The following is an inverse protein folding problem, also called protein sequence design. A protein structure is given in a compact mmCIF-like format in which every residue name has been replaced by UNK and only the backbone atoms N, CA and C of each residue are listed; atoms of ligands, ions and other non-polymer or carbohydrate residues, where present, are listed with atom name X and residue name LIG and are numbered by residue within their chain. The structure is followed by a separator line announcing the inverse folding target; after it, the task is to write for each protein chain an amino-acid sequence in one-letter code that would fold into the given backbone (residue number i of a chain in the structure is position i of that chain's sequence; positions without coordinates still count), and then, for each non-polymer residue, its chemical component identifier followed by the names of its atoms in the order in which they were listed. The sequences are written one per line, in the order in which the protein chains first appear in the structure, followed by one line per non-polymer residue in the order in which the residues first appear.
data_IF_690876530598
#
_entry.id   IF_690876530598
#
_cell.length_a   1.000
_cell.length_b   1.000
_cell.length_c   1.000
_cell.angle_alpha   90.00
_cell.angle_beta   90.00
_cell.angle_gamma   90.00
#
_symmetry.space_group_name_H-M   'P 1'
#
loop_
_entity.id
_entity.type
_entity.pdbx_description
1 polymer ?
#
# COMPACT_ATOMS: atom_id res chain seq x y z
N UNK A 1 -13.49 -25.29 22.80
CA UNK A 1 -14.11 -25.66 21.21
C UNK A 1 -12.80 -24.94 20.32
N UNK A 2 -11.98 -25.29 19.86
CA UNK A 2 -10.87 -24.59 18.68
C UNK A 2 -11.85 -24.37 17.04
N UNK A 3 -13.19 -23.69 17.22
CA UNK A 3 -13.68 -23.62 15.59
C UNK A 3 -12.56 -23.10 15.13
N UNK A 4 -12.21 -24.55 13.92
CA UNK A 4 -11.06 -24.18 12.53
C UNK A 4 -11.77 -22.85 11.62
N UNK A 5 -13.31 -22.91 11.71
CA UNK A 5 -13.73 -21.72 11.13
C UNK A 5 -14.01 -20.58 12.26
N UNK A 6 -13.20 -19.31 12.14
CA UNK A 6 -13.51 -18.40 12.88
C UNK A 6 -12.70 -17.01 12.60
N UNK A 7 -13.51 -16.02 12.71
CA UNK A 7 -12.71 -14.68 12.34
C UNK A 7 -12.57 -14.11 14.07
N UNK A 8 -10.75 -14.09 14.66
CA UNK A 8 -10.46 -12.85 15.46
C UNK A 8 -10.50 -14.38 16.58
N UNK A 9 -9.90 -14.30 17.83
CA UNK A 9 -9.61 -14.47 18.90
C UNK A 9 -10.52 -14.15 20.25
N UNK A 10 -10.77 -14.77 20.89
CA UNK A 10 -11.56 -14.40 22.15
C UNK A 10 -11.27 -14.19 23.32
N UNK A 11 -10.58 -13.31 24.00
CA UNK A 11 -9.54 -13.02 24.84
C UNK A 11 -10.41 -12.71 26.04
N UNK A 12 -9.83 -13.19 26.98
CA UNK A 12 -10.44 -13.10 28.77
C UNK A 12 -10.30 -11.27 28.72
N UNK A 13 -11.76 -10.97 28.84
CA UNK A 13 -11.71 -9.04 29.49
C UNK A 13 -12.39 -8.65 27.89
N UNK A 14 -12.62 -8.96 27.03
CA UNK A 14 -13.29 -8.40 25.91
C UNK A 14 -14.23 -9.09 25.28
N UNK A 15 -15.62 -8.83 25.28
CA UNK A 15 -16.94 -8.88 25.05
C UNK A 15 -17.43 -9.31 23.52
N UNK A 16 -16.45 -9.06 22.56
CA UNK A 16 -16.08 -9.59 21.31
C UNK A 16 -15.10 -9.81 20.99
N UNK A 17 -15.19 -10.67 19.69
CA UNK A 17 -13.86 -11.83 19.27
C UNK A 17 -13.25 -10.33 18.40
N UNK A 18 -11.69 -10.42 18.50
CA UNK A 18 -10.97 -9.43 18.14
C UNK A 18 -9.43 -9.76 17.43
N UNK A 19 -9.09 -8.75 16.73
CA UNK A 19 -7.67 -9.35 16.31
C UNK A 19 -6.83 -8.06 16.94
N UNK A 20 -5.21 -8.82 17.21
CA UNK A 20 -4.24 -7.51 17.46
C UNK A 20 -4.06 -6.53 16.85
N UNK A 21 -4.22 -5.51 17.19
CA UNK A 21 -3.65 -4.28 16.02
C UNK A 21 -2.58 -4.53 15.10
N UNK A 22 -1.45 -4.81 16.53
CA UNK A 22 -0.50 -4.68 16.17
C UNK A 22 0.33 -5.75 15.33
N UNK A 23 -0.33 -6.41 14.95
CA UNK A 23 -0.14 -8.51 14.26
C UNK A 23 -0.44 -7.65 13.06
N UNK A 24 -1.87 -7.23 12.97
CA UNK A 24 -2.25 -6.63 11.65
C UNK A 24 -1.78 -5.59 10.72
N UNK A 25 -0.83 -4.55 11.78
CA UNK A 25 0.05 -3.23 10.92
C UNK A 25 1.25 -4.18 10.78
N UNK A 26 1.64 -5.29 11.03
CA UNK A 26 3.03 -5.83 11.36
C UNK A 26 2.77 -6.57 9.65
N UNK A 27 1.45 -7.35 9.59
CA UNK A 27 1.68 -7.84 8.51
C UNK A 27 1.38 -7.07 7.38
N UNK A 28 0.27 -6.03 7.76
CA UNK A 28 0.53 -5.01 6.56
C UNK A 28 1.72 -3.97 6.17
N UNK A 29 3.05 -3.81 6.97
CA UNK A 29 3.99 -3.48 6.66
C UNK A 29 4.51 -4.62 5.69
N UNK A 30 4.58 -5.89 6.21
CA UNK A 30 5.62 -6.82 5.66
C UNK A 30 5.49 -7.08 3.81
N UNK A 31 4.06 -6.99 4.01
CA UNK A 31 3.14 -6.80 2.28
C UNK A 31 3.31 -5.90 1.62
N UNK A 32 3.85 -4.75 2.45
CA UNK A 32 3.74 -3.51 2.08
C UNK A 32 5.18 -3.20 1.36
N UNK A 33 6.22 -3.96 2.13
CA UNK A 33 7.61 -4.40 1.57
C UNK A 33 7.64 -4.91 0.46
N UNK A 34 7.07 -6.06 -0.04
CA UNK A 34 6.98 -6.70 -1.14
C UNK A 34 6.57 -6.49 -2.25
N UNK A 35 5.12 -5.34 -2.05
CA UNK A 35 4.56 -4.59 -3.05
C UNK A 35 5.51 -3.39 -3.62
N UNK A 36 6.01 -2.94 -2.42
CA UNK A 36 7.24 -2.11 -2.92
C UNK A 36 7.69 -2.24 -4.04
N UNK A 37 8.84 -3.73 -3.51
CA UNK A 37 9.99 -4.04 -4.52
C UNK A 37 9.65 -4.76 -5.74
N UNK A 38 8.36 -5.43 -5.75
CA UNK A 38 7.94 -6.22 -6.83
C UNK A 38 7.27 -4.62 -7.90
N UNK A 39 6.81 -4.14 -7.52
CA UNK A 39 6.30 -2.62 -7.85
C UNK A 39 7.69 -1.81 -8.99
N UNK A 40 8.66 -1.98 -7.89
CA UNK A 40 9.69 -1.37 -8.50
C UNK A 40 10.39 -1.69 -9.19
N UNK A 41 10.54 -3.21 -9.38
CA UNK A 41 10.83 -4.11 -10.35
C UNK A 41 10.26 -3.74 -11.64
N UNK A 42 9.21 -3.99 -11.49
CA UNK A 42 7.85 -3.50 -12.93
C UNK A 42 7.85 -1.72 -13.43
N UNK A 43 8.62 -1.05 -12.64
CA UNK A 43 8.68 0.51 -12.97
C UNK A 43 10.64 0.63 -13.65
N UNK A 44 11.19 -0.16 -12.74
CA UNK A 44 12.39 -0.02 -13.79
C UNK A 44 13.00 -1.06 -14.89
N UNK A 45 12.36 -2.36 -14.62
CA UNK A 45 13.35 -3.71 -15.27
C UNK A 45 11.91 -3.75 -16.49
N UNK A 46 10.84 -3.20 -16.51
CA UNK A 46 9.69 -4.00 -16.92
C UNK A 46 9.62 -5.50 -16.92
N UNK A 47 9.62 -5.85 -15.78
CA UNK A 47 9.45 -7.09 -15.91
C UNK A 47 8.49 -7.22 -14.64
N UNK A 48 7.06 -7.80 -15.08
CA UNK A 48 5.74 -8.25 -14.31
C UNK A 48 5.54 -9.26 -13.85
N UNK A 49 6.72 -10.08 -14.10
CA UNK A 49 6.77 -11.77 -13.29
C UNK A 49 6.42 -11.18 -11.96
N UNK A 50 7.25 -10.72 -11.58
CA UNK A 50 7.67 -10.66 -10.35
C UNK A 50 6.22 -10.20 -9.30
N UNK A 51 5.27 -8.91 -9.90
CA UNK A 51 4.35 -8.27 -9.71
C UNK A 51 3.04 -9.06 -9.91
N UNK A 52 2.54 -10.13 -10.64
CA UNK A 52 2.23 -11.56 -10.88
C UNK A 52 2.09 -12.15 -10.36
N UNK A 53 3.57 -12.98 -9.64
CA UNK A 53 3.31 -13.62 -8.29
C UNK A 53 2.92 -13.11 -7.39
N UNK A 54 3.49 -11.94 -7.16
CA UNK A 54 2.99 -11.30 -5.63
C UNK A 54 1.70 -11.02 -5.36
N UNK A 55 0.96 -10.49 -6.85
CA UNK A 55 -1.06 -10.29 -6.49
C UNK A 55 -1.17 -11.27 -6.55
N UNK A 56 -1.36 -12.85 -6.89
CA UNK A 56 -1.17 -14.22 -6.98
C UNK A 56 -1.29 -14.42 -5.17
N UNK A 57 0.32 -14.23 -4.43
CA UNK A 57 0.12 -14.38 -2.87
C UNK A 57 -0.72 -13.93 -2.21
N UNK A 58 -0.49 -12.44 -2.79
CA UNK A 58 -1.82 -11.37 -1.83
C UNK A 58 -2.85 -11.96 -1.81
N UNK A 59 -3.71 -11.69 -3.09
CA UNK A 59 -5.33 -12.10 -3.09
C UNK A 59 -5.48 -14.05 -1.96
N UNK A 60 -4.23 -14.87 -2.09
CA UNK A 60 -4.17 -15.48 -1.34
C UNK A 60 -4.48 -15.76 0.23
N UNK A 61 -3.26 -14.85 0.36
CA UNK A 61 -3.27 -14.33 1.87
C UNK A 61 -4.74 -13.62 2.12
N UNK A 62 -5.28 -12.64 1.70
CA UNK A 62 -6.52 -12.12 2.00
C UNK A 62 -7.71 -13.07 1.87
N UNK A 63 -7.61 -14.21 1.06
CA UNK A 63 -8.81 -15.16 0.80
C UNK A 63 -8.54 -16.04 2.33
N UNK A 64 -7.52 -16.77 2.43
CA UNK A 64 -7.23 -17.34 4.17
C UNK A 64 -7.79 -16.52 5.26
N UNK A 65 -7.20 -15.02 4.94
CA UNK A 65 -8.03 -14.13 5.84
C UNK A 65 -9.83 -14.07 6.49
N UNK A 66 -10.15 -14.16 5.41
CA UNK A 66 -11.93 -13.70 5.07
C UNK A 66 -12.55 -14.98 5.57
N UNK A 67 -12.52 -16.44 4.50
CA UNK A 67 -13.23 -17.43 4.32
C UNK A 67 -12.05 -18.21 5.24
N UNK A 68 -11.00 -18.32 5.71
CA UNK A 68 -10.66 -19.86 6.72
C UNK A 68 -11.00 -19.06 7.91
N UNK A 69 -9.37 -18.62 8.67
CA UNK A 69 -9.27 -17.85 9.72
C UNK A 69 -7.97 -17.11 9.27
N UNK A 70 -8.21 -15.53 10.08
CA UNK A 70 -6.68 -14.84 10.34
C UNK A 70 -6.20 -15.17 10.83
N UNK A 71 -5.59 -16.53 11.67
CA UNK A 71 -4.69 -16.85 12.36
C UNK A 71 -3.96 -17.77 11.27
N UNK A 72 -4.23 -17.98 10.05
CA UNK A 72 -3.81 -19.05 9.14
C UNK A 72 -3.03 -18.13 8.03
N UNK A 73 -3.15 -17.15 8.27
CA UNK A 73 -2.58 -16.04 7.13
C UNK A 73 -1.23 -15.94 7.03
N UNK A 74 -0.42 -16.10 6.45
CA UNK A 74 0.82 -16.30 5.74
C UNK A 74 1.66 -15.02 6.72
N UNK A 75 1.43 -13.80 6.01
CA UNK A 75 1.48 -12.50 6.72
C UNK A 75 1.15 -12.41 7.93
N UNK A 76 0.45 -12.72 8.93
CA UNK A 76 0.11 -12.47 10.26
C UNK A 76 1.04 -13.65 10.91
N UNK A 77 1.28 -14.58 10.45
CA UNK A 77 2.27 -15.61 11.14
C UNK A 77 3.32 -14.91 11.45
N UNK A 78 4.03 -14.43 10.24
CA UNK A 78 5.19 -13.70 9.97
C UNK A 78 5.07 -12.40 10.90
N UNK A 79 3.77 -11.18 11.17
CA UNK A 79 4.02 -10.66 11.88
C UNK A 79 4.50 -10.86 13.33
N UNK A 80 3.51 -12.22 13.82
CA UNK A 80 3.99 -12.86 14.99
C UNK A 80 5.59 -13.19 15.27
N UNK A 81 5.80 -13.77 14.36
CA UNK A 81 7.49 -13.50 14.64
C UNK A 81 8.29 -12.66 14.74
N UNK A 82 7.74 -11.46 14.05
CA UNK A 82 7.83 -10.24 14.37
C UNK A 82 8.10 -9.43 15.61
N UNK A 83 7.70 -10.15 16.87
CA UNK A 83 7.23 -9.43 18.12
C UNK A 83 6.04 -8.59 17.88
N UNK A 84 5.22 -8.75 17.67
CA UNK A 84 3.51 -8.27 17.11
C UNK A 84 2.89 -8.82 18.63
N UNK A 85 3.27 -10.14 19.07
CA UNK A 85 3.04 -10.50 20.40
C UNK A 85 2.08 -9.96 21.28
N UNK A 86 2.51 -8.97 22.04
CA UNK A 86 2.60 -8.65 23.13
C UNK A 86 1.60 -6.89 23.40
N UNK A 87 0.28 -6.90 22.84
CA UNK A 87 -0.49 -5.91 22.61
C UNK A 87 -2.10 -6.01 23.03
N UNK A 88 -2.05 -5.43 24.11
CA UNK A 88 -3.44 -5.81 24.02
C UNK A 88 -4.52 -5.03 23.89
N UNK A 89 -4.42 -4.53 22.42
CA UNK A 89 -5.03 -3.88 21.65
C UNK A 89 -5.92 -4.39 20.84
N UNK A 90 -6.96 -5.11 21.23
CA UNK A 90 -7.70 -5.85 19.86
C UNK A 90 -9.17 -5.50 19.16
N UNK A 91 -8.97 -5.15 17.83
CA UNK A 91 -10.06 -4.72 16.97
C UNK A 91 -11.16 -5.83 17.24
N UNK A 92 -12.16 -4.65 16.88
CA UNK A 92 -13.63 -5.81 16.70
C UNK A 92 -13.46 -5.86 15.46
N UNK A 93 -13.81 -7.51 15.14
CA UNK A 93 -14.18 -8.55 14.41
C UNK A 93 -14.79 -8.16 13.29
N UNK A 94 -16.12 -6.57 13.41
CA UNK A 94 -16.82 -6.37 12.00
C UNK A 94 -16.39 -5.32 11.15
N UNK A 95 -15.60 -4.25 11.84
CA UNK A 95 -14.44 -3.15 11.32
C UNK A 95 -13.35 -3.87 10.40
N UNK A 96 -12.99 -4.88 11.45
CA UNK A 96 -11.52 -5.84 10.75
C UNK A 96 -12.03 -6.45 9.33
N UNK A 97 -13.13 -7.05 9.58
CA UNK A 97 -13.85 -8.26 8.47
C UNK A 97 -14.28 -6.88 7.38
N UNK A 98 -15.12 -5.77 7.44
CA UNK A 98 -15.20 -4.69 6.25
C UNK A 98 -13.90 -4.48 5.71
N UNK A 99 -12.63 -4.02 6.13
CA UNK A 99 -11.33 -3.28 5.68
C UNK A 99 -10.18 -4.64 4.66
N UNK A 100 -10.89 -6.16 5.60
CA UNK A 100 -10.10 -6.86 4.83
C UNK A 100 -10.92 -7.24 3.56
N UNK A 101 -12.15 -6.91 3.24
CA UNK A 101 -13.30 -7.20 2.70
C UNK A 101 -12.93 -6.23 1.75
N UNK A 102 -12.32 -4.79 1.89
CA UNK A 102 -12.19 -4.11 1.31
C UNK A 102 -10.78 -4.25 -0.07
N UNK A 103 -9.46 -4.88 0.80
CA UNK A 103 -8.15 -5.14 0.32
C UNK A 103 -8.71 -6.07 -0.60
N UNK A 104 -9.50 -7.31 -0.35
CA UNK A 104 -9.79 -8.57 -1.05
C UNK A 104 -10.22 -7.94 -2.43
N UNK A 105 -11.48 -7.00 -2.25
CA UNK A 105 -11.63 -6.41 -3.72
C UNK A 105 -10.79 -5.75 -4.31
N UNK A 106 -10.12 -5.09 -3.72
CA UNK A 106 -8.68 -4.30 -4.52
C UNK A 106 -7.72 -5.90 -5.62
N UNK A 107 -7.25 -6.56 -4.36
CA UNK A 107 -6.77 -7.53 -4.43
C UNK A 107 -7.37 -8.02 -6.06
N UNK A 108 -8.76 -8.75 -5.83
CA UNK A 108 -9.55 -9.40 -6.60
C UNK A 108 -9.02 -7.86 -8.33
N UNK A 109 -9.42 -7.12 -8.08
CA UNK A 109 -9.69 -5.97 -9.34
C UNK A 109 -7.69 -6.21 -10.01
N UNK A 110 -6.73 -5.94 -9.06
CA UNK A 110 -5.78 -5.97 -9.72
C UNK A 110 -5.82 -7.30 -10.37
N UNK A 111 -5.93 -8.74 -9.96
CA UNK A 111 -5.52 -9.46 -10.55
C UNK A 111 -6.52 -10.04 -11.57
N UNK A 112 -7.37 -8.88 -11.83
CA UNK A 112 -8.42 -9.39 -12.99
C UNK A 112 -7.45 -8.81 -14.11
N UNK A 113 -7.09 -6.94 -14.01
CA UNK A 113 -6.13 -6.16 -14.65
C UNK A 113 -4.43 -6.46 -15.31
N UNK A 114 -4.16 -7.32 -14.15
CA UNK A 114 -2.90 -7.61 -14.39
C UNK A 114 -2.26 -9.14 -15.05
N UNK A 115 -3.60 -10.17 -14.59
CA UNK A 115 -3.00 -11.55 -14.80
C UNK A 115 -3.63 -12.17 -15.92
N UNK A 116 -5.44 -11.43 -15.63
CA UNK A 116 -6.33 -11.94 -17.38
C UNK A 116 -6.54 -11.13 -18.07
N UNK A 117 -6.09 -9.79 -17.99
CA UNK A 117 -6.45 -8.70 -19.30
C UNK A 117 -4.91 -8.46 -19.57
N UNK A 118 -3.58 -8.88 -18.64
CA UNK A 118 -2.31 -8.45 -19.04
C UNK A 118 -2.34 -6.99 -19.70
N UNK A 119 -2.80 -6.01 -19.14
CA UNK A 119 -3.09 -4.81 -19.16
C UNK A 119 -1.85 -4.06 -18.25
N UNK A 120 -0.47 -3.96 -19.52
CA UNK A 120 0.90 -2.82 -18.97
C UNK A 120 0.27 -2.16 -19.31
N UNK A 121 -0.59 -1.07 -18.33
CA UNK A 121 -0.87 0.55 -18.77
C UNK A 121 -0.32 1.62 -17.64
N UNK A 122 -0.68 2.87 -18.07
CA UNK A 122 -1.27 3.86 -16.69
C UNK A 122 -1.73 3.00 -15.61
N UNK A 123 -3.09 2.67 -16.50
CA UNK A 123 -4.01 2.74 -15.31
C UNK A 123 -3.96 1.43 -14.18
N UNK A 124 -2.79 0.76 -14.53
CA UNK A 124 -2.36 -0.29 -14.00
C UNK A 124 -1.62 0.26 -12.88
N UNK A 125 -0.64 1.43 -13.50
CA UNK A 125 0.14 1.78 -12.38
C UNK A 125 -0.43 2.79 -11.36
N UNK A 126 -1.73 3.62 -11.58
CA UNK A 126 -2.36 4.13 -11.11
C UNK A 126 -2.79 3.58 -10.13
N UNK A 127 -3.66 2.22 -9.99
CA UNK A 127 -4.28 1.25 -9.40
C UNK A 127 -3.32 0.73 -8.27
N UNK A 128 -2.44 0.24 -9.01
CA UNK A 128 -0.78 -0.20 -8.17
C UNK A 128 -0.74 0.90 -7.17
N UNK A 129 -0.50 1.94 -7.42
CA UNK A 129 -0.30 3.34 -6.80
C UNK A 129 -0.92 3.78 -5.63
N UNK A 130 -2.50 3.53 -5.67
CA UNK A 130 -3.67 3.85 -5.05
C UNK A 130 -3.07 2.72 -3.44
N UNK A 131 -3.38 1.69 -4.11
CA UNK A 131 -3.13 0.46 -3.10
C UNK A 131 -2.29 0.57 -2.31
N UNK A 132 -0.48 1.14 -2.48
CA UNK A 132 0.52 1.14 -2.23
C UNK A 132 0.48 1.98 -1.29
N UNK A 133 -0.38 3.19 -1.62
CA UNK A 133 -0.96 4.18 -0.70
C UNK A 133 -1.29 4.19 0.29
N UNK A 134 -2.33 3.26 0.09
CA UNK A 134 -3.53 2.95 1.28
C UNK A 134 -2.71 1.89 2.20
N UNK A 135 -2.08 0.83 1.99
CA UNK A 135 -1.28 0.09 2.70
C UNK A 135 -0.10 0.62 3.31
N UNK A 136 0.65 1.98 3.00
CA UNK A 136 1.60 2.56 3.84
C UNK A 136 0.41 3.42 4.87
N UNK A 137 -0.31 3.99 4.71
CA UNK A 137 -0.88 4.71 5.67
C UNK A 137 -1.26 3.69 6.71
N UNK A 138 -2.05 2.98 6.22
CA UNK A 138 -2.07 1.86 7.41
C UNK A 138 -1.03 1.23 8.29
N UNK A 139 0.09 0.80 6.99
CA UNK A 139 1.40 0.39 8.34
C UNK A 139 2.45 1.39 8.84
N UNK A 140 2.19 2.49 8.62
CA UNK A 140 2.95 3.90 8.79
C UNK A 140 2.08 4.42 10.24
N UNK A 141 1.01 4.55 9.77
CA UNK A 141 0.33 5.84 10.73
C UNK A 141 -0.62 4.87 11.86
N UNK A 142 -1.09 3.27 11.11
CA UNK A 142 -2.01 2.58 12.18
C UNK A 142 -3.16 3.54 12.12
N UNK A 143 -3.19 4.78 11.15
CA UNK A 143 -4.67 5.03 10.75
C UNK A 143 -5.16 4.52 9.81
N UNK A 144 -6.49 3.49 9.81
CA UNK A 144 -7.01 2.93 8.40
C UNK A 144 -7.75 3.56 7.65
N UNK A 145 -7.79 4.34 7.08
CA UNK A 145 -8.80 5.04 6.03
C UNK A 145 -9.96 4.50 5.73
N UNK A 146 -9.99 2.75 6.00
CA UNK A 146 -10.58 2.98 5.44
C UNK A 146 -12.03 2.56 6.64
N UNK A 147 -11.45 2.53 8.33
CA UNK A 147 -12.05 2.88 9.36
C UNK A 147 -13.22 4.05 9.38
N UNK A 148 -12.23 5.32 8.89
CA UNK A 148 -12.38 6.30 8.60
C UNK A 148 -13.86 6.98 7.51
N UNK A 149 -13.54 6.31 6.19
CA UNK A 149 -14.72 6.19 5.38
C UNK A 149 -15.68 5.08 6.24
N UNK A 150 -15.65 4.08 6.99
CA UNK A 150 -16.64 3.35 7.47
C UNK A 150 -17.23 4.31 8.72
N UNK A 151 -16.67 4.57 9.06
CA UNK A 151 -17.45 6.11 10.35
C UNK A 151 -17.66 7.08 9.58
N UNK A 152 -17.80 7.65 8.72
CA UNK A 152 -18.58 8.62 7.92
C UNK A 152 -19.88 8.10 7.12
N UNK A 153 -19.65 6.89 6.75
CA UNK A 153 -20.94 6.40 5.95
C UNK A 153 -21.71 5.40 6.67
N UNK A 154 -21.80 5.06 8.27
CA UNK A 154 -22.31 4.32 9.03
C UNK A 154 -22.67 5.28 10.44
N UNK A 155 -23.72 5.13 10.47
CA UNK A 155 -23.84 5.64 11.81
C UNK A 155 -23.44 5.05 13.20
N UNK A 156 -23.35 3.86 13.32
CA UNK A 156 -22.26 3.26 14.12
C UNK A 156 -21.21 3.55 14.33
N UNK A 157 -20.26 3.88 15.11
CA UNK A 157 -18.79 4.40 15.24
C UNK A 157 -18.99 3.14 15.31
N UNK A 158 -17.20 3.10 14.21
CA UNK A 158 -16.56 1.84 15.07
C UNK A 158 -15.70 2.06 16.55
N UNK A 159 -16.25 1.13 17.57
CA UNK A 159 -15.74 0.83 18.39
C UNK A 159 -14.43 -0.01 18.68
N UNK A 160 -13.62 0.21 19.29
CA UNK A 160 -12.11 -0.58 19.18
C UNK A 160 -11.23 -0.31 17.81
N UNK A 161 -11.44 0.87 17.12
CA UNK A 161 -10.28 1.52 16.16
C UNK A 161 -8.82 1.01 16.39
N UNK A 162 -8.20 0.24 15.85
CA UNK A 162 -6.75 0.12 15.67
C UNK A 162 -6.38 1.56 16.07
N UNK A 163 -4.81 1.65 16.59
CA UNK A 163 -4.46 2.86 17.03
C UNK A 163 -4.87 3.87 18.19
N UNK A 164 -6.29 3.25 18.52
CA UNK A 164 -6.83 3.98 19.77
C UNK A 164 -7.91 5.26 19.18
N UNK A 165 -7.84 4.95 18.16
CA UNK A 165 -8.91 6.56 16.74
C UNK A 165 -9.79 6.74 17.34
N UNK A 166 -10.81 5.72 17.42
CA UNK A 166 -12.32 5.93 17.32
C UNK A 166 -12.61 5.98 19.56
N UNK A 167 -11.06 5.93 20.35
CA UNK A 167 -11.42 5.91 22.01
C UNK A 167 -10.92 7.56 21.86
N UNK A 168 -11.50 8.40 22.59
CA UNK A 168 -11.22 9.62 23.03
C UNK A 168 -9.83 9.45 24.26
N UNK A 169 -8.50 9.41 23.12
CA UNK A 169 -7.38 9.24 24.27
C UNK A 169 -6.98 11.07 24.45
N UNK A 170 -7.57 11.39 24.98
CA UNK A 170 -6.61 12.68 25.80
C UNK A 170 -5.08 12.43 25.49
N UNK A 171 -4.75 13.19 24.23
CA UNK A 171 -3.06 13.21 23.85
C UNK A 171 -2.36 13.80 25.68
N UNK A 172 -1.50 13.07 25.74
CA UNK A 172 -0.97 13.39 27.00
C UNK A 172 -0.25 14.92 26.48
N UNK A 173 -0.05 15.94 27.60
CA UNK A 173 0.87 17.13 27.54
C UNK A 173 1.70 16.80 26.83
N UNK A 174 2.71 16.08 26.56
CA UNK A 174 4.12 15.64 25.39
C UNK A 174 3.70 15.12 23.98
N UNK A 175 2.31 15.03 23.20
CA UNK A 175 1.87 14.89 22.78
C UNK A 175 1.16 16.01 21.75
N UNK A 176 1.27 17.08 22.39
CA UNK A 176 0.50 18.83 21.36
C UNK A 176 1.77 18.63 20.95
N UNK A 177 1.50 19.04 19.43
CA UNK A 177 2.15 19.40 18.64
C UNK A 177 2.38 21.28 19.14
N UNK A 178 3.19 21.93 19.69
CA UNK A 178 3.28 22.73 19.90
C UNK A 178 3.60 23.55 18.90
N UNK A 179 3.95 25.17 18.42
CA UNK A 179 4.10 25.81 17.72
C UNK A 179 6.15 25.89 17.39
N UNK A 180 6.15 25.21 17.90
CA UNK A 180 8.02 24.81 18.23
C UNK A 180 8.04 23.79 17.56
N UNK A 181 6.90 22.51 17.39
CA UNK A 181 7.55 21.20 16.85
C UNK A 181 7.04 21.66 15.48
N UNK A 182 5.74 22.59 14.99
CA UNK A 182 5.90 22.40 13.54
C UNK A 182 7.36 23.87 12.89
N UNK A 183 7.61 24.50 13.42
CA UNK A 183 8.75 25.28 13.34
C UNK A 183 10.09 24.45 12.97
N UNK A 184 10.11 23.25 14.11
CA UNK A 184 11.48 22.36 13.80
C UNK A 184 11.27 21.99 11.97
N UNK A 185 9.95 21.19 11.92
CA UNK A 185 9.80 20.56 11.11
C UNK A 185 9.92 21.71 9.50
N UNK A 186 9.36 22.95 9.85
CA UNK A 186 9.69 23.96 8.94
C UNK A 186 11.16 23.97 8.73
N UNK A 187 11.64 24.26 9.61
CA UNK A 187 13.31 24.60 9.41
C UNK A 187 14.10 23.58 8.80
N UNK A 188 14.07 22.49 9.44
CA UNK A 188 14.53 21.24 8.88
C UNK A 188 14.13 20.79 7.35
N UNK A 189 12.68 21.07 6.82
CA UNK A 189 12.28 20.68 5.29
C UNK A 189 13.31 22.14 4.60
N UNK A 190 13.38 23.13 5.41
CA UNK A 190 13.99 24.61 4.52
C UNK A 190 15.47 24.56 4.70
N UNK A 191 16.01 23.68 5.83
CA UNK A 191 17.70 23.33 5.23
C UNK A 191 17.86 22.13 4.20
N UNK A 192 17.04 21.29 4.42
CA UNK A 192 17.15 20.11 3.22
C UNK A 192 16.91 20.78 1.68
N UNK A 193 15.61 21.99 1.53
CA UNK A 193 15.85 22.85 0.67
C UNK A 193 16.93 23.63 0.00
N UNK A 194 17.74 23.71 1.21
CA UNK A 194 18.73 24.89 0.93
C UNK A 194 20.42 24.42 0.43
N UNK A 195 20.31 23.04 0.87
CA UNK A 195 21.10 21.99 0.95
C UNK A 195 21.30 21.47 -0.26
N UNK A 196 19.95 21.17 -0.63
CA UNK A 196 19.58 20.39 -2.04
C UNK A 196 20.21 21.55 -3.26
N UNK A 197 19.56 22.63 -3.34
CA UNK A 197 19.73 23.85 -4.12
C UNK A 197 21.32 24.00 -4.51
N UNK A 198 22.09 24.17 -2.76
CA UNK A 198 23.47 24.54 -3.25
C UNK A 198 24.25 23.37 -3.08
N UNK A 199 24.44 22.33 -2.36
CA UNK A 199 25.18 20.58 -2.67
C UNK A 199 24.83 19.79 -3.71
N UNK A 200 23.92 20.14 -4.55
CA UNK A 200 23.50 19.25 -5.57
C UNK A 200 22.93 20.22 -7.06
N UNK A 201 23.97 20.38 -7.39
CA UNK A 201 23.08 21.24 -8.83
C UNK A 201 22.26 20.13 -9.84
N UNK A 202 21.36 20.92 -10.33
CA UNK A 202 20.44 20.13 -11.11
C UNK A 202 21.10 20.14 -12.78
N UNK A 203 22.38 19.13 -12.46
CA UNK A 203 22.78 17.98 -13.55
C UNK A 203 22.31 16.89 -13.95
N UNK A 204 22.09 16.88 -15.08
CA UNK A 204 21.46 15.84 -15.60
C UNK A 204 19.64 15.52 -15.21
N UNK A 205 18.77 16.61 -15.49
CA UNK A 205 17.47 15.82 -15.80
C UNK A 205 17.21 16.81 -16.85
N UNK A 206 18.24 17.10 -18.10
CA UNK A 206 18.20 17.59 -19.50
C UNK A 206 19.49 17.15 -20.21
N UNK A 207 19.74 16.12 -20.66
CA UNK A 207 20.38 15.55 -22.17
C UNK A 207 19.28 15.51 -22.67
N UNK A 208 19.32 16.62 -23.49
CA UNK A 208 18.53 16.65 -24.63
C UNK A 208 18.61 15.44 -26.06
N UNK A 209 17.94 14.43 -25.67
CA UNK A 209 18.00 13.76 -26.88
C UNK A 209 17.75 14.32 -27.89
N UNK A 210 18.13 15.12 -29.30
CA UNK A 210 18.17 15.69 -30.00
C UNK A 210 16.95 14.93 -31.16
N UNK A 211 15.58 15.34 -31.74
CA UNK A 211 14.98 14.91 -32.62
C UNK A 211 15.80 13.84 -33.82
N UNK A 212 15.69 12.64 -33.64
CA UNK A 212 16.53 11.72 -34.93
C UNK A 212 15.25 11.67 -35.42
N UNK A 213 14.95 12.19 -36.44
CA UNK A 213 13.64 11.87 -37.55
C UNK A 213 14.23 10.08 -38.28
N UNK A 214 12.69 9.73 -37.61
CA UNK A 214 12.77 7.60 -37.90
C UNK A 214 12.16 8.19 -39.67
N UNK A 215 12.49 7.51 -40.32
CA UNK A 215 11.86 6.52 -41.58
C UNK A 215 11.39 5.74 -41.19
N UNK A 216 10.39 5.36 -41.90
CA UNK A 216 9.19 4.44 -41.42
C UNK A 216 9.69 2.86 -41.81
N UNK A 217 9.16 1.68 -40.70
CA UNK A 217 8.68 0.21 -40.81
C UNK A 217 8.51 0.12 -39.79
N UNK A 218 7.14 -0.54 -40.47
CA UNK A 218 5.93 -0.81 -39.37
C UNK A 218 5.71 -1.66 -38.41
N UNK A 219 4.93 -1.19 -37.38
CA UNK A 219 3.82 -1.65 -36.72
C UNK A 219 3.38 -0.66 -36.11
N UNK A 220 2.21 -0.25 -36.56
CA UNK A 220 1.29 0.50 -35.65
C UNK A 220 1.36 0.34 -34.20
N UNK A 221 1.56 -1.21 -33.46
CA UNK A 221 1.90 -1.14 -32.00
C UNK A 221 3.26 -0.58 -31.20
N UNK A 222 4.24 -0.34 -32.06
CA UNK A 222 5.77 0.20 -31.24
C UNK A 222 5.90 1.83 -31.46
N UNK A 223 5.07 2.36 -31.54
CA UNK A 223 5.02 3.88 -31.97
C UNK A 223 4.52 4.68 -30.38
N UNK A 224 5.53 4.72 -29.55
CA UNK A 224 4.85 5.27 -28.13
C UNK A 224 3.84 6.56 -28.77
N UNK A 225 2.80 6.70 -27.94
CA UNK A 225 1.97 7.77 -27.93
C UNK A 225 2.17 8.93 -27.92
N UNK A 226 1.47 10.11 -28.51
CA UNK A 226 1.72 11.48 -28.06
C UNK A 226 2.28 11.67 -26.63
N UNK A 227 1.27 11.06 -25.62
CA UNK A 227 1.60 11.54 -24.08
C UNK A 227 2.59 10.93 -23.78
N UNK A 228 3.01 9.85 -24.15
CA UNK A 228 4.25 9.47 -23.43
C UNK A 228 5.55 9.71 -24.07
N UNK A 229 5.58 10.09 -24.86
CA UNK A 229 6.54 11.67 -25.58
C UNK A 229 6.46 12.63 -25.17
N UNK A 230 5.54 13.77 -24.62
CA UNK A 230 5.63 14.77 -24.06
C UNK A 230 5.47 14.57 -22.43
N UNK A 231 6.08 13.65 -21.98
CA UNK A 231 6.35 13.00 -20.56
C UNK A 231 7.54 12.50 -20.48
N UNK A 232 8.39 12.57 -21.79
CA UNK A 232 9.82 11.94 -21.90
C UNK A 232 9.86 10.28 -21.53
N UNK A 233 8.80 10.00 -21.36
CA UNK A 233 8.67 8.32 -20.78
C UNK A 233 8.75 7.20 -21.98
N UNK A 234 9.12 7.46 -23.54
CA UNK A 234 8.58 7.42 -24.82
C UNK A 234 9.47 5.75 -24.89
N UNK A 235 11.21 5.86 -24.26
CA UNK A 235 11.66 4.55 -23.93
C UNK A 235 11.00 2.97 -23.11
N UNK A 236 10.53 3.96 -21.87
CA UNK A 236 9.88 3.32 -21.29
C UNK A 236 8.58 2.51 -21.44
N UNK A 237 7.91 3.61 -22.40
CA UNK A 237 6.76 2.60 -22.97
C UNK A 237 6.78 1.89 -23.64
N UNK A 238 8.45 1.71 -24.92
CA UNK A 238 8.58 0.86 -25.31
C UNK A 238 8.99 -0.34 -25.17
N UNK A 239 9.82 -0.31 -23.34
CA UNK A 239 10.22 -1.04 -22.51
C UNK A 239 9.17 -2.49 -22.08
N UNK A 240 7.55 -1.70 -22.16
CA UNK A 240 7.09 -1.83 -21.48
C UNK A 240 5.80 -2.37 -22.59
N UNK A 241 6.01 -2.30 -24.03
CA UNK A 241 5.36 -2.84 -24.62
C UNK A 241 6.44 -4.03 -25.41
N UNK A 242 7.15 -4.60 -24.64
CA UNK A 242 7.96 -5.50 -25.62
C UNK A 242 8.41 -5.01 -26.52
N UNK A 243 8.83 -3.72 -27.10
CA UNK A 243 9.30 -3.23 -28.87
C UNK A 243 10.49 -2.54 -28.73
N UNK A 244 11.49 -3.36 -28.09
CA UNK A 244 12.94 -3.63 -27.26
C UNK A 244 13.17 -4.45 -27.95
#
# INVERSE_FOLDING_TARGET
MSRIIGFGETVEGYDVPGLNEREVRAAAGILLVFAMMTFANAWFMGNFRPTKIFVLAFLVDFTIRIFINPKYSPSMILGRFGGAQSGTGMGRRAAEALRLAIGWRLAVTMLWMIVIHNVIGPINMLVCATCLTLMFFESAFGICLGCKIYNLFNKQQAQLCPGGVCEVVTPHASQGVGAGGTAIVAVFLALIGIIARQGFPATDAAATVAPTSAAPSGDDRCTPPAFAVAIGHAEKWKLHNHCK
#
